data_IF_348105806288
#
_entry.id   IF_348105806288
#
_cell.length_a   1.000
_cell.length_b   1.000
_cell.length_c   1.000
_cell.angle_alpha   90.00
_cell.angle_beta   90.00
_cell.angle_gamma   90.00
#
_symmetry.space_group_name_H-M   'P 1'
#
loop_
_entity.id
_entity.type
_entity.pdbx_description
1 polymer ?
#
# COMPACT_ATOMS: atom_id res chain seq x y z
N UNK A 1 -25.04 -11.92 -14.61
CA UNK A 1 -23.66 -12.86 -13.77
C UNK A 1 -23.46 -12.81 -12.68
N UNK A 2 -24.30 -14.01 -11.71
CA UNK A 2 -23.43 -13.35 -10.55
C UNK A 2 -22.37 -14.05 -10.18
N UNK A 3 -20.65 -13.35 -10.60
CA UNK A 3 -19.76 -14.15 -10.27
C UNK A 3 -19.56 -13.77 -8.67
N UNK A 4 -19.28 -15.30 -8.41
CA UNK A 4 -19.17 -15.46 -6.94
C UNK A 4 -17.62 -14.75 -6.78
N UNK A 5 -17.96 -13.96 -5.37
CA UNK A 5 -16.43 -13.02 -5.46
C UNK A 5 -15.62 -13.94 -4.18
N UNK A 6 -14.08 -13.79 -4.74
CA UNK A 6 -13.27 -14.66 -4.12
C UNK A 6 -12.66 -13.81 -3.31
N UNK A 7 -12.83 -13.79 -1.93
CA UNK A 7 -11.87 -13.19 -0.71
C UNK A 7 -11.23 -13.71 -0.12
N UNK A 8 -9.37 -13.00 -0.08
CA UNK A 8 -8.33 -13.57 0.60
C UNK A 8 -8.00 -12.98 1.37
N UNK A 9 -8.01 -12.68 2.54
CA UNK A 9 -7.34 -12.20 3.68
C UNK A 9 -5.73 -13.03 4.00
N UNK A 10 -5.12 -11.71 3.74
CA UNK A 10 -3.57 -12.04 3.36
C UNK A 10 -2.90 -11.21 4.80
N UNK A 11 -2.31 -11.80 5.45
CA UNK A 11 -0.93 -11.20 6.86
C UNK A 11 -0.04 -10.91 6.40
N UNK A 12 1.17 -9.62 6.40
CA UNK A 12 2.30 -9.60 5.62
C UNK A 12 2.81 -8.91 6.71
N UNK A 13 3.95 -9.34 7.08
CA UNK A 13 4.53 -9.16 8.66
C UNK A 13 4.39 -9.26 9.91
N UNK A 14 4.69 -10.56 10.46
CA UNK A 14 4.17 -11.33 11.62
C UNK A 14 4.67 -10.02 12.99
N UNK A 15 5.54 -8.98 12.77
CA UNK A 15 5.81 -7.83 13.39
C UNK A 15 4.75 -7.29 13.34
N UNK A 16 4.36 -6.14 12.32
CA UNK A 16 3.80 -5.40 12.56
C UNK A 16 2.00 -5.85 11.89
N UNK A 17 2.15 -7.49 11.89
CA UNK A 17 0.49 -7.73 11.43
C UNK A 17 -0.40 -7.22 10.65
N UNK A 18 0.45 -6.54 9.43
CA UNK A 18 -0.40 -5.61 7.92
C UNK A 18 -1.40 -7.26 7.69
N UNK A 19 -2.87 -6.36 7.88
CA UNK A 19 -3.92 -7.81 7.05
C UNK A 19 -4.29 -6.91 5.95
N UNK A 20 -4.06 -7.85 4.41
CA UNK A 20 -4.43 -7.04 3.38
C UNK A 20 -5.98 -8.13 3.04
N UNK A 21 -7.00 -7.60 2.48
CA UNK A 21 -8.01 -8.01 1.65
C UNK A 21 -7.59 -8.38 0.65
N UNK A 22 -7.44 -9.47 -0.14
CA UNK A 22 -7.89 -9.28 -1.76
C UNK A 22 -8.78 -9.72 -2.02
N UNK A 23 -9.26 -9.10 -2.76
CA UNK A 23 -10.68 -9.17 -3.44
C UNK A 23 -10.65 -9.31 -5.06
N UNK A 24 -10.94 -10.91 -5.72
CA UNK A 24 -10.94 -11.13 -6.90
C UNK A 24 -12.26 -10.80 -7.67
N UNK A 25 -12.23 -9.29 -8.37
CA UNK A 25 -13.33 -9.34 -9.57
C UNK A 25 -13.07 -9.18 -10.95
N UNK A 26 -13.79 -9.25 -11.58
CA UNK A 26 -14.02 -9.20 -12.78
C UNK A 26 -13.01 -9.79 -13.66
N UNK A 27 -13.30 -11.31 -13.64
CA UNK A 27 -12.28 -12.36 -13.96
C UNK A 27 -12.86 -12.67 -15.47
N UNK A 28 -11.75 -12.77 -16.23
CA UNK A 28 -11.84 -12.69 -17.61
C UNK A 28 -11.09 -13.32 -18.56
N UNK A 29 -10.95 -13.30 -19.76
CA UNK A 29 -9.47 -14.13 -20.59
C UNK A 29 -8.42 -12.27 -20.85
N UNK A 30 -7.47 -12.95 -20.67
CA UNK A 30 -6.36 -12.19 -20.63
C UNK A 30 -5.84 -11.29 -21.89
N UNK A 31 -5.75 -9.96 -22.39
CA UNK A 31 -5.31 -9.28 -23.58
C UNK A 31 -3.94 -10.42 -24.29
N UNK A 32 -3.94 -10.52 -25.46
CA UNK A 32 -3.41 -11.74 -25.80
C UNK A 32 -1.74 -11.15 -26.15
N UNK A 33 -1.45 -9.76 -26.07
CA UNK A 33 -0.35 -9.31 -26.26
C UNK A 33 -0.29 -8.27 -25.01
N UNK A 34 -1.09 -8.84 -23.70
CA UNK A 34 -0.63 -8.05 -22.21
C UNK A 34 0.15 -8.79 -21.71
N UNK A 35 1.01 -8.00 -21.18
CA UNK A 35 2.32 -8.77 -19.95
C UNK A 35 1.24 -7.88 -19.04
N UNK A 36 1.52 -8.96 -17.92
CA UNK A 36 0.82 -8.87 -16.41
C UNK A 36 1.89 -9.14 -15.50
N UNK A 37 1.99 -8.67 -13.97
CA UNK A 37 0.53 -7.95 -13.69
C UNK A 37 1.05 -6.49 -14.47
N UNK A 38 0.13 -5.64 -13.77
CA UNK A 38 -0.36 -4.29 -14.22
C UNK A 38 -0.91 -3.61 -13.36
N UNK A 39 -0.72 -2.44 -13.02
CA UNK A 39 -1.70 -1.09 -12.45
C UNK A 39 -2.80 -0.56 -13.18
N UNK A 40 -3.50 -1.00 -12.20
CA UNK A 40 -4.80 0.05 -13.18
C UNK A 40 -5.48 1.02 -12.08
N UNK A 41 -5.37 1.55 -10.86
CA UNK A 41 -5.43 2.30 -9.80
C UNK A 41 -5.06 1.92 -8.65
N UNK A 42 -4.43 3.16 -7.74
CA UNK A 42 -4.77 3.08 -6.51
C UNK A 42 -5.07 4.60 -5.69
N UNK A 43 -4.86 4.55 -4.35
CA UNK A 43 -5.23 5.98 -3.75
C UNK A 43 -4.11 5.56 -2.24
N UNK A 44 -3.71 6.49 -2.18
CA UNK A 44 -2.84 6.84 -0.83
C UNK A 44 -2.14 5.84 -0.72
N UNK A 45 -1.13 6.58 0.17
CA UNK A 45 0.47 5.94 0.38
C UNK A 45 0.01 4.38 1.36
N UNK A 46 1.08 3.51 0.84
CA UNK A 46 1.12 2.43 2.18
C UNK A 46 1.56 3.07 3.34
N UNK A 47 1.56 2.32 4.52
CA UNK A 47 1.83 2.93 5.74
C UNK A 47 3.57 2.06 5.38
N UNK A 48 4.07 3.34 6.62
CA UNK A 48 6.06 3.03 6.41
C UNK A 48 6.28 1.47 6.83
N UNK A 49 6.99 1.09 6.14
CA UNK A 49 7.43 -0.77 6.36
C UNK A 49 8.59 -0.36 8.44
N UNK A 50 7.96 -1.12 9.43
CA UNK A 50 8.87 -1.47 10.53
C UNK A 50 8.02 0.31 11.54
N UNK A 51 6.65 0.41 10.79
CA UNK A 51 5.59 1.80 11.74
C UNK A 51 5.57 1.55 13.08
N UNK A 52 5.37 0.02 12.99
CA UNK A 52 4.07 -0.67 14.64
C UNK A 52 2.87 -0.72 14.11
N UNK A 53 2.81 -1.10 12.74
CA UNK A 53 1.81 -2.28 12.25
C UNK A 53 0.56 -0.54 12.55
N UNK A 54 -1.01 -1.21 12.51
CA UNK A 54 -1.82 -0.11 12.42
C UNK A 54 -1.72 0.90 13.59
N UNK A 55 -1.28 0.84 15.11
CA UNK A 55 -1.55 1.62 16.02
C UNK A 55 -0.13 2.59 16.02
N UNK A 56 1.01 1.92 15.54
CA UNK A 56 2.14 2.68 15.32
C UNK A 56 1.92 4.06 13.64
N UNK A 57 1.23 2.96 12.65
CA UNK A 57 1.19 4.05 12.09
C UNK A 57 0.24 5.60 12.29
N UNK A 58 -0.86 5.00 12.99
CA UNK A 58 -1.70 6.42 13.31
C UNK A 58 -0.96 7.12 14.23
N UNK A 59 -0.08 6.45 14.90
CA UNK A 59 0.68 7.41 16.57
C UNK A 59 1.77 8.30 15.42
N UNK A 60 1.93 7.78 14.55
CA UNK A 60 2.94 8.64 13.12
C UNK A 60 1.95 9.66 12.51
N UNK A 61 1.13 9.44 11.92
CA UNK A 61 0.24 10.38 11.67
C UNK A 61 -0.27 11.37 12.41
N UNK A 62 -0.60 11.10 13.62
CA UNK A 62 -1.14 12.06 14.86
C UNK A 62 0.28 12.94 15.27
N UNK A 63 1.42 12.44 15.03
CA UNK A 63 2.59 13.07 15.77
C UNK A 63 2.96 14.43 14.54
N UNK A 64 3.17 13.66 13.06
CA UNK A 64 3.34 14.41 12.01
C UNK A 64 2.10 15.98 12.13
N UNK A 65 1.43 15.57 12.34
CA UNK A 65 -0.02 16.46 11.85
C UNK A 65 -0.03 17.67 13.23
N UNK A 66 0.46 17.47 14.20
CA UNK A 66 0.55 18.42 15.37
C UNK A 66 2.09 18.83 15.96
N UNK A 67 2.32 20.18 15.45
CA UNK A 67 3.38 20.54 15.49
C UNK A 67 3.83 20.96 17.14
N UNK A 68 3.18 20.43 18.19
CA UNK A 68 3.23 20.86 19.62
C UNK A 68 2.69 19.06 20.16
N UNK A 69 2.47 18.42 19.36
CA UNK A 69 3.18 17.14 20.02
C UNK A 69 4.52 16.31 20.38
N UNK A 70 4.67 15.50 21.50
CA UNK A 70 5.88 15.52 22.15
C UNK A 70 6.86 14.72 20.86
N UNK A 71 6.45 13.97 20.07
CA UNK A 71 6.96 13.51 18.62
C UNK A 71 7.08 13.85 17.53
N UNK A 72 6.78 15.01 17.40
CA UNK A 72 6.77 16.00 16.09
C UNK A 72 8.19 15.78 15.51
N UNK A 73 9.10 16.35 16.14
CA UNK A 73 10.23 16.48 15.34
C UNK A 73 11.17 15.08 15.18
N UNK A 74 10.75 14.25 15.83
CA UNK A 74 10.92 12.64 15.57
C UNK A 74 10.61 11.78 14.26
N UNK A 75 8.72 12.15 14.83
CA UNK A 75 8.39 11.92 13.13
C UNK A 75 8.50 12.52 12.36
N UNK A 76 9.05 13.51 11.75
CA UNK A 76 9.13 14.24 10.64
C UNK A 76 10.87 14.11 10.66
N UNK A 77 11.53 13.64 11.07
CA UNK A 77 12.97 13.22 10.98
C UNK A 77 12.81 11.49 10.38
N UNK A 78 11.53 11.02 10.91
CA UNK A 78 11.55 9.65 10.49
C UNK A 78 10.59 9.16 9.45
N UNK A 79 9.77 10.23 9.28
CA UNK A 79 8.77 9.88 7.96
C UNK A 79 9.24 10.50 6.83
N UNK A 80 10.62 11.98 7.08
CA UNK A 80 10.87 12.26 5.51
C UNK A 80 9.90 12.83 4.56
N UNK A 81 10.14 12.34 3.16
CA UNK A 81 9.06 12.71 2.47
C UNK A 81 7.74 12.21 2.37
N UNK A 82 7.15 10.92 3.34
CA UNK A 82 6.36 10.49 3.39
C UNK A 82 5.25 11.53 2.87
N UNK A 83 4.02 11.22 2.17
CA UNK A 83 2.86 12.08 2.19
C UNK A 83 2.24 10.91 2.83
N UNK A 84 1.22 10.68 3.15
CA UNK A 84 0.20 9.81 3.20
C UNK A 84 -1.23 9.34 2.46
N UNK A 85 -1.38 10.18 1.58
CA UNK A 85 -2.44 11.01 0.69
C UNK A 85 -2.04 10.83 -0.48
N UNK A 86 -0.61 10.53 -0.98
CA UNK A 86 0.07 10.96 -2.41
C UNK A 86 -0.15 9.43 -2.73
N UNK A 87 -0.31 8.67 -3.99
CA UNK A 87 0.14 7.26 -4.24
C UNK A 87 1.51 7.36 -5.83
N UNK A 88 2.42 6.66 -5.58
CA UNK A 88 3.23 6.43 -6.73
C UNK A 88 3.34 6.31 -7.61
N UNK A 89 2.10 6.10 -8.43
CA UNK A 89 1.41 5.52 -9.33
C UNK A 89 3.10 4.97 -10.74
N UNK A 90 3.81 5.99 -10.49
CA UNK A 90 5.05 5.58 -11.63
C UNK A 90 5.77 4.34 -11.30
N UNK A 91 6.63 4.96 -9.78
CA UNK A 91 7.17 3.86 -8.99
C UNK A 91 6.33 2.72 -9.14
N UNK A 92 5.02 2.16 -9.27
CA UNK A 92 4.43 0.49 -8.85
C UNK A 92 4.41 0.53 -10.25
N UNK A 93 4.04 1.47 -11.35
CA UNK A 93 4.18 0.92 -12.87
C UNK A 93 5.12 0.54 -13.36
N UNK A 94 6.40 1.18 -12.90
CA UNK A 94 8.18 0.77 -13.12
C UNK A 94 8.39 -0.79 -12.26
N UNK A 95 7.81 -0.78 -11.33
CA UNK A 95 7.90 -1.70 -10.48
C UNK A 95 7.28 -3.25 -11.10
N UNK A 96 6.01 -2.94 -11.07
CA UNK A 96 5.03 -4.11 -12.31
C UNK A 96 5.69 -4.60 -13.34
N UNK A 97 6.11 -3.49 -14.55
CA UNK A 97 6.68 -3.55 -15.52
C UNK A 97 7.95 -4.70 -15.49
N UNK A 98 8.75 -4.19 -14.71
CA UNK A 98 10.06 -5.32 -14.52
C UNK A 98 9.76 -6.57 -14.15
N UNK A 99 8.18 -7.25 -13.17
CA UNK A 99 8.01 -8.09 -12.70
C UNK A 99 7.46 -8.65 -14.49
N UNK A 100 6.68 -8.48 -14.89
CA UNK A 100 5.90 -8.30 -16.10
C UNK A 100 6.95 -8.56 -17.45
N UNK A 101 8.59 -8.62 -17.77
CA UNK A 101 9.19 -8.52 -18.26
C UNK A 101 9.97 -9.39 -18.34
N UNK A 102 10.04 -10.21 -17.09
CA UNK A 102 11.15 -11.13 -16.36
C UNK A 102 10.62 -12.79 -17.05
#
# INVERSE_FOLDING_TARGET
MNSNKTVIDYLYDFGDSWEHRVIVTDIRVGAPQGSYPRYVRGERNAPPEDCGGIPGFYDLLAAMADPKHPNHAEAAEWADEYDPDTVDEMGITDALSRIANR
#
